data_IF_767488372639
#
_entry.id   IF_767488372639
#
_cell.length_a   1.000
_cell.length_b   1.000
_cell.length_c   1.000
_cell.angle_alpha   90.00
_cell.angle_beta   90.00
_cell.angle_gamma   90.00
#
_symmetry.space_group_name_H-M   'P 1'
#
loop_
_entity.id
_entity.type
_entity.pdbx_description
1 polymer ?
#
# COMPACT_ATOMS: atom_id res chain seq x y z
N UNK A 1 12.85 -14.80 -22.27
CA UNK A 1 12.24 -13.91 -21.41
C UNK A 1 11.39 -13.26 -21.27
N UNK A 2 10.38 -13.02 -20.55
CA UNK A 2 9.09 -13.04 -20.66
C UNK A 2 8.83 -11.33 -20.64
N UNK A 3 8.48 -10.40 -22.09
CA UNK A 3 8.16 -9.52 -22.73
C UNK A 3 6.75 -9.09 -21.97
N UNK A 4 6.96 -7.54 -21.36
CA UNK A 4 5.78 -7.62 -20.81
C UNK A 4 4.75 -7.34 -22.14
N UNK A 5 3.81 -8.50 -22.23
CA UNK A 5 3.54 -8.51 -23.95
C UNK A 5 1.48 -7.60 -22.94
N UNK A 6 1.69 -6.46 -23.31
CA UNK A 6 0.62 -5.65 -22.34
C UNK A 6 -0.98 -6.07 -23.33
N UNK A 7 -0.52 -6.66 -24.55
CA UNK A 7 -1.88 -7.23 -25.28
C UNK A 7 -2.48 -8.77 -24.79
N UNK A 8 -1.41 -9.44 -23.87
CA UNK A 8 -1.32 -10.40 -23.32
C UNK A 8 -2.00 -10.91 -21.51
N UNK A 9 -1.83 -9.13 -21.57
CA UNK A 9 -2.43 -9.21 -19.99
C UNK A 9 -3.95 -9.17 -19.85
N UNK A 10 -4.07 -9.81 -18.90
CA UNK A 10 -5.82 -10.09 -18.83
C UNK A 10 -5.80 -9.64 -17.03
N UNK A 11 -6.65 -8.85 -17.18
CA UNK A 11 -7.29 -8.25 -15.64
C UNK A 11 -7.63 -9.21 -15.12
N UNK A 12 -8.82 -9.94 -15.94
CA UNK A 12 -9.71 -10.98 -15.65
C UNK A 12 -10.76 -9.77 -15.00
N UNK A 13 -11.49 -10.66 -14.06
CA UNK A 13 -12.53 -9.77 -12.84
C UNK A 13 -11.92 -8.56 -12.10
N UNK A 14 -10.59 -8.66 -12.15
CA UNK A 14 -10.33 -7.76 -10.67
C UNK A 14 -10.03 -6.12 -11.43
N UNK A 15 -10.11 -5.28 -10.37
CA UNK A 15 -9.73 -4.19 -10.40
C UNK A 15 -7.75 -3.88 -10.81
N UNK A 16 -7.78 -3.62 -11.92
CA UNK A 16 -6.17 -2.86 -12.12
C UNK A 16 -6.12 -1.57 -11.74
N UNK A 17 -5.37 -1.03 -11.50
CA UNK A 17 -4.93 0.44 -10.91
C UNK A 17 -4.02 1.35 -12.04
N UNK A 18 -3.71 0.38 -12.96
CA UNK A 18 -3.26 1.39 -14.40
C UNK A 18 -3.53 0.61 -15.30
N UNK A 19 -4.28 -0.56 -15.58
CA UNK A 19 -4.61 -0.90 -16.88
C UNK A 19 -6.19 -1.76 -16.80
N UNK A 20 -7.01 -1.19 -17.57
CA UNK A 20 -8.55 -1.56 -18.19
C UNK A 20 -8.67 -2.73 -19.03
N UNK A 21 -9.49 -3.21 -18.74
CA UNK A 21 -10.06 -4.68 -19.51
C UNK A 21 -9.12 -5.53 -20.69
N UNK A 22 -9.51 -4.11 -21.54
CA UNK A 22 -9.05 -4.06 -22.98
C UNK A 22 -7.19 -3.69 -22.75
N UNK A 23 -7.00 -3.94 -22.00
CA UNK A 23 -5.30 -3.88 -22.11
C UNK A 23 -4.65 -2.18 -22.37
N UNK A 24 -6.12 -0.92 -22.19
CA UNK A 24 -5.40 0.38 -22.45
C UNK A 24 -5.12 0.65 -21.14
N UNK A 25 -4.22 2.05 -20.72
CA UNK A 25 -4.10 2.62 -19.36
C UNK A 25 -5.45 3.18 -19.18
N UNK A 26 -5.12 3.37 -17.82
CA UNK A 26 -6.35 4.37 -17.15
C UNK A 26 -6.03 5.70 -17.46
N UNK A 27 -7.06 6.64 -17.52
CA UNK A 27 -6.66 7.79 -17.49
C UNK A 27 -5.12 8.60 -16.41
N UNK A 28 -5.37 8.32 -15.37
CA UNK A 28 -4.59 8.62 -14.38
C UNK A 28 -3.07 8.29 -14.79
N UNK A 29 -2.53 6.82 -15.27
CA UNK A 29 -2.05 6.00 -15.26
C UNK A 29 -0.96 6.78 -16.88
N UNK A 30 -1.83 7.66 -17.85
CA UNK A 30 -1.17 7.27 -19.22
C UNK A 30 -0.18 7.66 -19.60
N UNK A 31 0.73 8.53 -19.00
CA UNK A 31 1.76 9.26 -18.90
C UNK A 31 3.22 7.75 -18.18
N UNK A 32 2.86 7.46 -17.47
CA UNK A 32 3.43 6.30 -16.71
C UNK A 32 3.35 5.11 -18.09
N UNK A 33 2.46 4.96 -18.81
CA UNK A 33 2.03 3.45 -18.82
C UNK A 33 2.80 4.20 -20.51
N UNK A 34 2.96 5.30 -20.88
CA UNK A 34 3.69 5.92 -22.47
C UNK A 34 5.36 5.56 -21.69
N UNK A 35 5.59 6.22 -20.88
CA UNK A 35 7.04 6.02 -20.46
C UNK A 35 7.73 4.69 -20.14
N UNK A 36 6.69 3.60 -19.57
CA UNK A 36 7.10 2.22 -19.43
C UNK A 36 7.01 1.30 -20.84
N UNK A 37 6.18 2.26 -22.17
CA UNK A 37 6.16 1.42 -23.06
C UNK A 37 7.62 1.90 -23.84
N UNK A 38 8.35 3.22 -23.69
CA UNK A 38 9.35 3.33 -24.06
C UNK A 38 10.86 2.68 -23.52
N UNK A 39 10.70 2.30 -22.15
CA UNK A 39 11.90 1.39 -21.88
C UNK A 39 11.70 0.11 -22.75
N UNK A 40 13.15 -0.21 -22.72
CA UNK A 40 13.12 -1.78 -22.76
C UNK A 40 13.55 -2.91 -21.73
N UNK A 41 13.56 -4.06 -21.57
CA UNK A 41 13.32 -4.50 -20.86
C UNK A 41 15.06 -4.58 -19.72
N UNK A 42 16.05 -4.63 -20.25
CA UNK A 42 16.93 -4.41 -19.83
C UNK A 42 17.51 -2.93 -18.74
N UNK A 43 16.19 -1.78 -19.82
CA UNK A 43 16.41 -0.62 -18.70
C UNK A 43 15.56 -0.60 -18.08
N UNK A 44 14.45 -1.63 -17.84
CA UNK A 44 13.28 -2.08 -16.68
C UNK A 44 14.80 -2.71 -15.27
N UNK A 45 15.14 -3.57 -15.73
CA UNK A 45 15.89 -4.57 -15.12
C UNK A 45 17.35 -3.96 -14.45
N UNK A 46 17.59 -2.72 -15.06
CA UNK A 46 19.04 -2.00 -14.55
C UNK A 46 18.16 -1.06 -13.10
N UNK A 47 17.43 -0.74 -13.87
CA UNK A 47 16.68 0.29 -12.60
C UNK A 47 16.20 -0.32 -11.32
N UNK A 48 15.75 -1.68 -11.79
CA UNK A 48 15.13 -2.10 -10.39
C UNK A 48 16.86 -2.50 -9.52
N UNK A 49 17.58 -3.47 -10.04
CA UNK A 49 18.86 -3.60 -9.31
C UNK A 49 19.42 -2.15 -8.51
N UNK A 50 19.74 -1.03 -9.27
CA UNK A 50 19.70 0.31 -8.56
C UNK A 50 19.12 0.52 -7.71
N UNK A 51 17.63 0.44 -7.76
CA UNK A 51 16.65 0.71 -6.66
C UNK A 51 17.14 0.27 -5.47
N UNK A 52 17.02 -1.13 -5.59
CA UNK A 52 17.42 -2.41 -4.93
C UNK A 52 18.79 -2.25 -3.93
N UNK A 53 19.87 -2.01 -4.77
CA UNK A 53 21.52 -1.33 -4.44
C UNK A 53 21.14 0.49 -3.46
N UNK A 54 20.16 0.87 -3.81
CA UNK A 54 19.87 2.40 -3.29
C UNK A 54 19.40 2.39 -2.26
N UNK A 55 18.42 0.89 -1.56
CA UNK A 55 17.59 0.74 -0.23
C UNK A 55 18.90 0.39 0.80
N UNK A 56 19.44 -0.73 0.15
CA UNK A 56 20.54 -1.28 0.74
C UNK A 56 21.53 -0.73 1.49
N UNK A 57 22.09 0.99 0.39
CA UNK A 57 22.82 1.49 1.20
C UNK A 57 22.75 2.55 1.64
N UNK A 58 21.00 2.95 2.12
CA UNK A 58 20.29 4.22 2.66
C UNK A 58 20.00 3.21 4.12
N UNK A 59 20.71 1.90 4.31
CA UNK A 59 20.28 1.21 5.28
C UNK A 59 18.66 0.57 5.84
N UNK A 60 18.01 0.72 4.88
CA UNK A 60 16.73 0.70 4.85
C UNK A 60 16.43 -1.16 5.02
N UNK A 61 16.18 -1.47 6.36
CA UNK A 61 16.14 -2.25 6.59
C UNK A 61 15.00 -2.91 7.80
N UNK A 62 14.01 -3.80 7.47
CA UNK A 62 13.23 -4.89 8.32
C UNK A 62 13.94 -5.75 9.20
N UNK A 63 13.36 -5.94 10.32
CA UNK A 63 14.24 -7.17 11.22
C UNK A 63 12.43 -8.46 11.09
N UNK A 64 13.18 -9.38 10.01
CA UNK A 64 12.50 -10.39 10.37
C UNK A 64 12.78 -11.27 11.85
N UNK A 65 11.51 -11.45 12.61
CA UNK A 65 11.58 -13.06 13.29
C UNK A 65 10.89 -13.69 12.89
N UNK A 66 12.36 -14.80 12.62
CA UNK A 66 12.18 -16.18 11.83
C UNK A 66 13.18 -17.28 12.85
N UNK A 67 12.61 -18.07 13.62
CA UNK A 67 13.06 -18.99 14.07
C UNK A 67 14.24 -18.61 15.25
N UNK A 68 13.99 -17.69 16.22
CA UNK A 68 15.42 -17.15 17.11
C UNK A 68 16.46 -16.78 16.56
N UNK A 69 16.54 -16.48 15.02
CA UNK A 69 17.25 -15.57 14.48
C UNK A 69 16.65 -13.89 13.78
N UNK A 70 17.94 -13.05 14.29
CA UNK A 70 17.21 -11.51 13.40
C UNK A 70 18.05 -11.83 12.45
N UNK A 71 17.20 -11.79 11.53
CA UNK A 71 17.56 -11.52 10.31
C UNK A 71 17.03 -10.19 9.68
N UNK A 72 18.27 -9.29 9.53
CA UNK A 72 18.03 -8.29 8.64
C UNK A 72 17.94 -8.25 7.42
N UNK A 73 16.55 -8.03 6.59
CA UNK A 73 16.01 -7.98 5.18
C UNK A 73 16.17 -6.26 4.69
N UNK A 74 16.44 -6.16 3.43
CA UNK A 74 16.46 -5.32 2.80
C UNK A 74 15.13 -4.76 2.74
N UNK A 75 14.41 -3.97 2.34
CA UNK A 75 13.05 -3.45 2.08
C UNK A 75 12.81 -3.86 0.91
N UNK A 76 11.57 -4.70 -0.03
CA UNK A 76 11.09 -4.78 -1.13
C UNK A 76 10.54 -3.79 -1.49
N UNK A 77 11.51 -3.13 -2.80
CA UNK A 77 11.12 -1.78 -3.13
C UNK A 77 10.50 -2.61 -4.39
N UNK A 78 9.36 -1.27 -4.61
CA UNK A 78 8.85 -1.32 -6.52
C UNK A 78 8.91 -0.54 -7.02
N UNK A 79 9.59 -0.15 -8.14
CA UNK A 79 10.25 0.79 -9.23
C UNK A 79 8.38 1.44 -9.66
N UNK A 80 8.05 0.39 -10.06
CA UNK A 80 6.33 0.78 -11.04
C UNK A 80 5.46 2.00 -10.02
N UNK A 81 5.33 3.19 -10.03
CA UNK A 81 4.64 3.52 -9.12
C UNK A 81 2.75 3.53 -9.20
N UNK A 82 2.16 3.33 -8.07
CA UNK A 82 1.34 3.03 -7.93
C UNK A 82 0.16 4.96 -7.85
N UNK A 83 -0.67 4.84 -9.09
CA UNK A 83 -0.78 6.84 -9.56
C UNK A 83 -2.01 7.00 -8.62
N UNK A 84 -1.91 7.40 -7.50
CA UNK A 84 -3.73 8.00 -7.35
C UNK A 84 -3.93 9.54 -7.46
N UNK A 85 -5.22 9.27 -8.19
CA UNK A 85 -5.47 11.01 -8.73
C UNK A 85 -5.90 11.91 -7.55
N UNK A 86 -5.55 13.20 -7.47
CA UNK A 86 -5.50 13.93 -6.40
C UNK A 86 -6.86 14.31 -6.07
N UNK A 87 -7.92 14.30 -6.88
CA UNK A 87 -9.42 14.00 -6.24
C UNK A 87 -9.69 12.42 -5.45
N UNK A 88 -9.27 11.60 -5.94
CA UNK A 88 -9.23 10.46 -5.19
C UNK A 88 -8.42 10.61 -3.30
N UNK A 89 -6.77 10.98 -3.88
CA UNK A 89 -6.62 11.10 -2.44
C UNK A 89 -7.26 12.07 -1.44
N UNK A 90 -7.50 13.48 -1.83
CA UNK A 90 -8.23 14.43 -0.95
C UNK A 90 -9.54 13.48 -0.32
N UNK A 91 -10.46 12.58 -1.07
CA UNK A 91 -11.44 11.87 0.07
C UNK A 91 -10.61 10.95 0.74
N UNK A 92 -9.93 10.33 0.41
CA UNK A 92 -8.86 9.40 0.96
C UNK A 92 -8.60 9.57 2.34
N UNK A 93 -7.45 11.22 1.91
CA UNK A 93 -7.08 11.59 2.98
C UNK A 93 -7.75 12.22 4.17
N UNK A 94 -9.29 13.07 4.00
CA UNK A 94 -10.10 13.28 4.72
C UNK A 94 -10.93 11.97 5.53
N UNK A 95 -11.09 11.14 5.12
CA UNK A 95 -11.42 9.91 5.65
C UNK A 95 -10.59 9.46 6.60
N UNK A 96 -9.15 9.27 5.91
CA UNK A 96 -8.00 8.93 7.41
C UNK A 96 -7.76 10.27 8.48
N UNK A 97 -8.21 11.01 8.04
CA UNK A 97 -8.15 12.33 9.57
C UNK A 97 -9.17 11.83 10.14
N UNK A 98 -10.16 11.70 9.66
CA UNK A 98 -11.26 11.54 10.46
C UNK A 98 -11.37 10.40 11.43
N UNK A 99 -11.03 9.01 10.73
CA UNK A 99 -10.71 8.18 11.44
C UNK A 99 -10.07 7.95 12.43
N UNK A 100 -8.34 8.48 12.35
CA UNK A 100 -7.60 8.62 12.93
C UNK A 100 -7.96 9.17 14.51
N UNK A 101 -9.42 10.48 13.90
CA UNK A 101 -9.53 11.30 15.45
C UNK A 101 -10.47 10.39 16.09
N UNK A 102 -11.18 9.51 15.83
CA UNK A 102 -12.57 8.93 16.29
C UNK A 102 -11.95 7.91 17.26
N UNK A 103 -10.45 7.13 16.01
CA UNK A 103 -9.71 6.07 17.07
C UNK A 103 -9.03 6.73 18.02
N UNK A 104 -8.30 8.26 18.13
CA UNK A 104 -7.96 8.62 19.33
C UNK A 104 -8.78 8.56 20.73
N UNK A 105 -9.77 9.85 20.02
CA UNK A 105 -11.23 9.46 21.12
C UNK A 105 -11.29 8.47 21.83
N UNK A 106 -12.05 7.25 20.82
CA UNK A 106 -12.39 6.16 21.35
C UNK A 106 -11.59 5.45 22.07
N UNK A 107 -9.62 5.28 22.10
CA UNK A 107 -8.98 4.86 22.80
C UNK A 107 -8.76 5.74 24.24
N UNK A 108 -8.71 6.80 24.06
CA UNK A 108 -8.55 7.82 25.23
C UNK A 108 -10.07 7.66 26.19
N UNK A 109 -11.58 7.13 25.94
CA UNK A 109 -12.41 6.85 26.52
C UNK A 109 -12.58 5.96 27.08
N UNK A 110 -11.97 4.61 26.08
CA UNK A 110 -11.90 3.41 26.74
C UNK A 110 -10.71 3.21 28.11
N UNK A 111 -9.72 4.21 27.90
CA UNK A 111 -8.69 4.28 29.34
C UNK A 111 -9.17 5.16 30.20
N UNK A 112 -10.06 5.93 30.34
CA UNK A 112 -10.63 7.26 31.41
C UNK A 112 -12.18 6.92 31.56
N UNK A 113 -13.11 7.56 30.92
CA UNK A 113 -14.43 7.83 31.61
C UNK A 113 -15.40 6.32 30.95
N UNK A 114 -15.15 5.91 30.15
CA UNK A 114 -16.13 4.89 29.25
C UNK A 114 -17.02 4.71 28.45
N UNK A 115 -17.45 5.97 28.04
CA UNK A 115 -18.26 7.06 28.10
C UNK A 115 -19.21 5.76 26.49
N UNK A 116 -18.30 5.37 25.55
CA UNK A 116 -18.65 4.69 24.77
C UNK A 116 -19.71 3.34 24.93
N UNK A 117 -19.12 3.14 26.03
CA UNK A 117 -19.75 1.38 26.69
C UNK A 117 -20.54 2.57 27.89
N UNK A 118 -20.83 3.18 28.14
CA UNK A 118 -22.20 3.25 29.25
C UNK A 118 -23.42 3.98 28.31
N UNK A 119 -23.22 4.55 27.09
CA UNK A 119 -23.69 5.44 26.38
C UNK A 119 -24.35 3.50 25.39
N UNK A 120 -23.91 2.87 25.46
CA UNK A 120 -24.39 1.20 24.83
C UNK A 120 -23.99 1.25 23.16
N UNK A 121 -23.26 2.31 22.99
CA UNK A 121 -22.76 1.80 21.19
C UNK A 121 -22.20 0.94 20.68
N UNK A 122 -20.60 0.41 21.78
CA UNK A 122 -19.55 -0.41 22.22
C UNK A 122 -19.99 -1.37 23.32
N UNK A 123 -20.45 -2.66 22.84
CA UNK A 123 -20.84 -3.82 24.41
C UNK A 123 -18.90 -3.75 24.88
N UNK A 124 -19.09 -3.92 25.99
CA UNK A 124 -18.00 -3.85 27.19
C UNK A 124 -17.47 -5.53 27.05
N UNK A 125 -18.40 -6.22 26.37
CA UNK A 125 -17.76 -7.63 26.46
C UNK A 125 -16.83 -7.79 25.14
N UNK A 126 -16.96 -6.99 24.16
CA UNK A 126 -15.81 -6.87 22.71
C UNK A 126 -14.57 -6.43 23.33
N UNK A 127 -14.37 -5.54 24.13
CA UNK A 127 -13.61 -4.73 24.69
C UNK A 127 -12.70 -5.88 25.92
N UNK A 128 -13.41 -6.70 26.76
CA UNK A 128 -12.61 -7.51 27.99
C UNK A 128 -12.53 -9.03 26.83
N UNK A 129 -13.12 -9.07 25.84
CA UNK A 129 -12.27 -10.61 24.88
C UNK A 129 -11.24 -10.14 24.39
N UNK A 130 -10.83 -8.58 24.30
CA UNK A 130 -9.57 -8.11 23.45
C UNK A 130 -7.91 -9.08 24.29
N UNK A 131 -6.85 -9.83 23.78
CA UNK A 131 -6.06 -9.69 23.94
C UNK A 131 -5.18 -8.86 23.71
N UNK A 132 -5.04 -7.50 24.41
CA UNK A 132 -4.69 -6.51 24.14
C UNK A 132 -2.75 -6.75 23.66
#
# INVERSE_FOLDING_TARGET
MPIIDWKRYDTQDLYDELVLPAGRARPPGGQLSRWLRSLDNEELQTRKIEAELAIIDKGVTFTVYSDGENIDRAWPFDIIPRIIPLKEWRDVEAGLKQRIKALNLFIDDLYHEQQIIQDGVVPASLIAASKG
#
